data_IF_523403853080
#
_entry.id   IF_523403853080
#
_cell.length_a   1.000
_cell.length_b   1.000
_cell.length_c   1.000
_cell.angle_alpha   90.00
_cell.angle_beta   90.00
_cell.angle_gamma   90.00
#
_symmetry.space_group_name_H-M   'P 1'
#
loop_
_entity.id
_entity.type
_entity.pdbx_description
1 polymer ?
#
# COMPACT_ATOMS: atom_id res chain seq x y z
N UNK A 1 -11.21 -15.66 4.81
CA UNK A 1 -10.75 -14.76 3.96
C UNK A 1 -11.08 -15.60 2.14
N UNK A 2 -11.36 -14.90 1.39
CA UNK A 2 -11.84 -15.59 0.24
C UNK A 2 -10.80 -14.54 -0.76
N UNK A 3 -9.78 -15.17 -1.69
CA UNK A 3 -8.97 -14.78 -2.51
C UNK A 3 -9.54 -14.85 -4.05
N UNK A 4 -9.17 -14.27 -4.68
CA UNK A 4 -9.62 -14.52 -6.26
C UNK A 4 -8.46 -13.68 -7.24
N UNK A 5 -7.32 -14.88 -7.50
CA UNK A 5 -6.48 -14.23 -8.65
C UNK A 5 -6.90 -14.00 -10.00
N UNK A 6 -6.68 -12.70 -10.23
CA UNK A 6 -6.77 -12.07 -11.24
C UNK A 6 -6.04 -11.46 -12.17
N UNK A 7 -4.70 -11.99 -11.87
CA UNK A 7 -3.18 -12.03 -12.73
C UNK A 7 -3.52 -13.04 -13.22
N UNK A 8 -2.28 -12.95 -14.24
CA UNK A 8 -2.15 -14.58 -14.83
C UNK A 8 -1.65 -15.89 -14.22
N UNK A 9 -1.74 -17.31 -14.62
CA UNK A 9 -1.40 -18.54 -13.58
C UNK A 9 0.60 -17.80 -12.76
N UNK A 10 -0.02 -18.22 -11.44
CA UNK A 10 1.74 -18.32 -10.67
C UNK A 10 1.42 -19.30 -9.69
N UNK A 11 2.81 -19.36 -9.55
CA UNK A 11 2.90 -20.31 -7.92
C UNK A 11 3.07 -19.55 -6.71
N UNK A 12 2.13 -19.23 -5.57
CA UNK A 12 2.37 -18.28 -4.74
C UNK A 12 1.53 -18.95 -2.92
N UNK A 13 2.02 -17.96 -2.61
CA UNK A 13 0.47 -18.56 -1.06
C UNK A 13 0.31 -16.73 -0.39
N UNK A 14 -0.46 -16.68 0.68
CA UNK A 14 -0.74 -15.24 1.37
C UNK A 14 0.21 -15.61 2.38
N UNK A 15 1.44 -14.70 2.76
CA UNK A 15 1.58 -14.69 4.26
C UNK A 15 1.43 -13.78 4.98
N UNK A 16 1.57 -14.05 6.40
CA UNK A 16 1.20 -13.06 7.50
C UNK A 16 2.24 -11.94 7.27
N UNK A 17 1.59 -10.76 7.86
CA UNK A 17 2.26 -9.53 7.85
C UNK A 17 2.07 -8.85 9.39
N UNK A 18 2.95 -7.49 10.03
CA UNK A 18 2.70 -6.87 10.82
C UNK A 18 1.35 -5.98 10.09
N UNK A 19 0.49 -5.97 10.88
CA UNK A 19 -0.65 -4.53 11.03
C UNK A 19 -0.61 -3.29 10.50
N UNK A 20 -1.01 -3.05 9.69
CA UNK A 20 -0.64 -1.15 9.31
C UNK A 20 -1.25 -0.43 9.86
N UNK A 21 -0.65 0.84 10.43
CA UNK A 21 -1.21 1.77 10.50
C UNK A 21 -1.24 2.82 9.25
N UNK A 22 -2.39 3.22 8.98
CA UNK A 22 -2.80 3.98 7.49
C UNK A 22 -3.65 4.84 7.90
N UNK A 23 -3.78 5.97 6.91
CA UNK A 23 -4.44 7.42 6.57
C UNK A 23 -5.17 6.89 5.67
N UNK A 24 -6.18 7.40 5.67
CA UNK A 24 -7.60 7.04 3.90
C UNK A 24 -8.22 8.84 3.92
N UNK A 25 -7.83 8.99 3.03
CA UNK A 25 -8.85 10.06 2.91
C UNK A 25 -8.99 9.98 1.26
N UNK A 26 -10.05 11.16 1.03
CA UNK A 26 -10.26 11.53 -0.72
C UNK A 26 -9.32 13.27 -0.66
N UNK A 27 -8.95 13.26 -2.11
CA UNK A 27 -8.51 14.53 -2.17
C UNK A 27 -9.24 15.50 -3.22
N UNK A 28 -9.02 16.08 -3.23
CA UNK A 28 -9.87 17.41 -4.69
C UNK A 28 -8.52 18.14 -4.96
N UNK A 29 -8.08 17.63 -5.97
CA UNK A 29 -7.10 18.55 -6.62
C UNK A 29 -7.84 18.79 -8.04
N UNK A 30 -6.82 20.31 -8.28
CA UNK A 30 -6.99 21.18 -9.56
C UNK A 30 -5.52 20.67 -10.43
N UNK A 31 -6.00 20.90 -11.23
CA UNK A 31 -4.53 20.44 -12.00
C UNK A 31 -2.85 21.67 -11.53
N UNK A 32 -1.82 20.51 -11.84
CA UNK A 32 -0.28 21.03 -11.09
C UNK A 32 -0.95 21.42 -9.70
N UNK A 33 -1.83 21.15 -8.60
CA UNK A 33 -1.69 20.95 -7.71
C UNK A 33 -0.96 19.61 -6.95
N UNK A 34 -0.30 19.84 -5.93
CA UNK A 34 0.45 19.53 -5.01
C UNK A 34 0.12 18.69 -3.83
N UNK A 35 -0.40 17.61 -3.12
CA UNK A 35 -0.39 17.36 -1.50
C UNK A 35 0.69 16.81 -1.27
N UNK A 36 0.96 16.81 -0.63
CA UNK A 36 2.14 16.59 0.25
C UNK A 36 1.90 16.16 1.86
N UNK A 37 2.27 14.28 2.30
CA UNK A 37 2.38 13.60 3.64
C UNK A 37 3.28 13.40 3.99
N UNK A 38 4.29 13.79 4.58
CA UNK A 38 4.78 13.37 6.12
C UNK A 38 4.35 11.97 6.75
N UNK A 39 5.43 10.80 6.59
CA UNK A 39 5.11 9.66 7.19
C UNK A 39 6.42 9.41 8.58
N UNK A 40 6.23 8.92 9.42
CA UNK A 40 7.03 8.40 10.07
C UNK A 40 7.06 6.90 10.62
N UNK A 41 8.29 6.35 9.65
CA UNK A 41 8.83 4.65 9.61
C UNK A 41 9.03 4.59 11.24
N UNK A 42 8.50 3.50 11.59
CA UNK A 42 9.14 2.85 13.37
C UNK A 42 9.99 1.85 12.39
N UNK A 43 11.42 1.62 13.32
CA UNK A 43 12.26 0.60 12.93
C UNK A 43 11.87 -0.45 12.80
N UNK A 44 12.30 -1.41 12.14
CA UNK A 44 11.95 -2.76 11.65
C UNK A 44 10.67 -2.66 11.04
N UNK A 45 10.09 -2.17 10.27
CA UNK A 45 8.61 -2.15 9.06
C UNK A 45 8.98 -2.64 8.14
N UNK A 46 8.49 -3.50 7.62
CA UNK A 46 8.49 -4.73 6.91
C UNK A 46 8.31 -3.70 5.05
N UNK A 47 7.11 -2.26 5.26
CA UNK A 47 7.04 -1.75 4.16
C UNK A 47 6.58 -0.70 4.65
N UNK A 48 6.66 -0.09 3.39
CA UNK A 48 5.76 1.43 3.36
C UNK A 48 5.10 1.36 2.05
N UNK A 49 3.41 1.58 2.38
CA UNK A 49 2.56 1.82 0.89
C UNK A 49 2.02 2.98 0.51
N UNK A 50 1.96 3.49 -0.45
CA UNK A 50 1.00 4.67 -0.46
C UNK A 50 -0.01 4.77 -2.04
N UNK A 51 -0.74 5.05 -2.28
CA UNK A 51 -1.30 4.96 -3.19
C UNK A 51 -2.40 6.26 -3.47
N UNK A 52 -2.79 6.58 -5.17
CA UNK A 52 -3.46 7.12 -5.20
C UNK A 52 -4.99 6.51 -6.20
N UNK A 53 -5.85 6.54 -6.02
CA UNK A 53 -6.72 5.67 -6.84
C UNK A 53 -8.54 5.97 -7.11
N UNK A 54 -9.09 5.27 -7.71
CA UNK A 54 -10.41 5.57 -7.89
C UNK A 54 -10.73 7.13 -7.97
N UNK A 55 -10.04 7.63 -9.04
CA UNK A 55 -9.81 8.77 -9.78
C UNK A 55 -11.91 9.28 -9.81
N UNK A 56 -12.20 10.18 -9.96
CA UNK A 56 -13.97 10.46 -10.52
C UNK A 56 -13.77 10.96 -12.24
N UNK A 57 -12.77 10.55 -12.53
CA UNK A 57 -12.75 11.42 -13.95
C UNK A 57 -11.57 10.04 -14.42
N UNK A 58 -12.17 9.43 -15.63
CA UNK A 58 -10.58 7.88 -15.69
C UNK A 58 -9.98 8.75 -17.13
N UNK A 59 -9.84 9.78 -17.46
CA UNK A 59 -9.11 10.53 -18.05
C UNK A 59 -8.48 11.17 -17.40
N UNK A 60 -8.47 11.73 -15.86
CA UNK A 60 -7.54 12.44 -14.82
C UNK A 60 -6.50 11.75 -14.55
N UNK A 61 -4.93 11.98 -14.45
CA UNK A 61 -3.89 12.00 -14.28
C UNK A 61 -2.57 12.23 -12.80
N UNK A 62 -2.54 11.62 -11.93
CA UNK A 62 -2.12 12.23 -10.92
C UNK A 62 -0.79 11.13 -10.58
N UNK A 63 0.66 11.83 -10.48
CA UNK A 63 1.62 10.93 -10.27
C UNK A 63 2.18 10.41 -8.75
N UNK A 64 2.59 10.22 -8.32
CA UNK A 64 2.73 9.71 -7.42
C UNK A 64 4.82 9.29 -6.84
N UNK A 65 4.98 10.22 -5.75
CA UNK A 65 6.34 10.37 -5.73
C UNK A 65 6.36 9.68 -4.38
N UNK A 66 7.57 9.12 -4.08
CA UNK A 66 7.60 8.86 -1.98
C UNK A 66 9.56 8.99 -2.25
N UNK A 67 9.62 9.66 -0.92
CA UNK A 67 11.29 10.43 -0.64
C UNK A 67 11.48 9.97 0.35
N UNK A 68 12.88 9.16 0.97
CA UNK A 68 13.39 8.97 1.90
C UNK A 68 13.86 10.60 2.19
N UNK A 69 13.69 10.87 3.72
CA UNK A 69 14.00 11.96 4.69
C UNK A 69 14.67 11.90 5.64
N UNK A 70 14.84 10.62 5.76
CA UNK A 70 15.45 10.03 6.98
C UNK A 70 17.38 10.52 7.51
N UNK A 71 17.75 11.20 6.09
CA UNK A 71 18.88 11.85 6.33
C UNK A 71 18.67 13.51 6.38
N UNK A 72 19.55 14.42 6.04
CA UNK A 72 19.56 15.81 6.22
C UNK A 72 18.98 16.61 5.16
N UNK A 73 18.58 15.51 4.14
CA UNK A 73 18.04 16.14 2.43
C UNK A 73 17.48 14.71 2.07
N UNK A 74 16.31 15.08 1.85
CA UNK A 74 15.20 14.16 0.88
C UNK A 74 15.40 13.53 0.33
N UNK A 75 15.72 12.05 -0.66
CA UNK A 75 16.10 11.84 -1.79
C UNK A 75 14.95 11.21 -2.36
N UNK A 76 14.75 11.20 -3.79
CA UNK A 76 13.74 10.48 -4.65
C UNK A 76 14.16 8.76 -3.99
N UNK A 77 13.22 8.24 -3.69
CA UNK A 77 12.83 6.66 -3.27
C UNK A 77 12.34 5.84 -4.40
N UNK A 78 11.28 6.31 -4.49
CA UNK A 78 10.20 5.63 -5.74
C UNK A 78 9.59 6.90 -6.59
N UNK A 79 9.05 6.20 -7.51
CA UNK A 79 7.82 7.00 -8.29
C UNK A 79 7.23 5.93 -9.07
N UNK A 80 5.55 6.50 -9.25
CA UNK A 80 4.62 5.61 -10.12
C UNK A 80 4.24 7.09 -10.86
N UNK A 81 4.22 7.05 -12.11
CA UNK A 81 3.38 8.44 -13.09
C UNK A 81 3.34 7.70 -14.70
N UNK A 82 3.34 6.99 -14.52
CA UNK A 82 2.33 6.35 -15.69
C UNK A 82 1.14 7.52 -16.17
N UNK A 83 0.75 7.48 -17.18
CA UNK A 83 -0.49 8.19 -18.10
C UNK A 83 -2.06 7.57 -17.20
N UNK A 84 -2.28 6.69 -16.19
CA UNK A 84 -3.08 5.98 -15.95
C UNK A 84 -3.39 6.89 -14.28
N UNK A 85 -4.86 7.08 -14.09
CA UNK A 85 -4.72 7.80 -12.83
C UNK A 85 -4.98 7.46 -11.20
N UNK A 86 -4.44 6.06 -11.31
CA UNK A 86 -4.78 4.99 -10.03
C UNK A 86 -2.59 4.56 -9.87
N UNK A 87 -2.09 5.21 -9.24
CA UNK A 87 -0.85 4.92 -8.90
C UNK A 87 -0.47 4.26 -7.66
N UNK A 88 0.76 3.70 -7.19
CA UNK A 88 0.84 2.30 -6.32
C UNK A 88 2.34 2.03 -6.18
N UNK A 89 2.85 2.86 -4.98
CA UNK A 89 4.24 2.33 -4.51
C UNK A 89 4.45 1.81 -3.02
N UNK A 90 5.07 0.66 -3.16
CA UNK A 90 5.39 0.07 -1.94
C UNK A 90 7.10 0.41 -1.90
N UNK A 91 7.34 0.31 -0.62
CA UNK A 91 8.92 0.32 -0.33
C UNK A 91 9.22 -0.48 0.79
N UNK A 92 10.01 -1.84 0.17
CA UNK A 92 9.95 -2.65 0.91
C UNK A 92 11.34 -2.30 2.54
N UNK A 93 11.26 -2.69 2.78
CA UNK A 93 12.24 -2.42 4.65
C UNK A 93 12.60 -1.38 4.35
N UNK A 94 12.10 -0.05 4.56
CA UNK A 94 12.24 1.25 4.43
C UNK A 94 13.08 1.22 6.01
N UNK A 95 13.62 2.37 5.77
CA UNK A 95 14.85 3.33 6.80
C UNK A 95 14.24 3.37 7.68
N UNK A 96 14.03 3.44 8.99
CA UNK A 96 13.14 4.06 10.36
C UNK A 96 13.25 5.82 9.91
N UNK A 97 12.36 6.28 10.32
CA UNK A 97 12.30 8.00 10.53
C UNK A 97 11.36 8.36 9.49
N UNK A 98 12.11 9.74 9.33
CA UNK A 98 11.01 10.54 8.59
C UNK A 98 10.93 10.10 6.64
N UNK A 99 9.46 10.06 5.97
CA UNK A 99 9.63 9.85 4.71
C UNK A 99 8.45 10.87 4.42
N UNK A 100 8.19 11.41 3.49
CA UNK A 100 7.34 12.33 2.06
C UNK A 100 7.05 11.79 1.11
N UNK A 101 5.50 11.57 1.24
CA UNK A 101 4.96 11.22 -0.10
C UNK A 101 4.12 12.21 -0.77
N UNK A 102 4.44 12.62 -1.97
CA UNK A 102 3.73 13.75 -3.00
C UNK A 102 2.75 13.18 -3.84
N UNK A 103 1.41 13.41 -3.82
CA UNK A 103 0.62 13.28 -5.14
C UNK A 103 0.70 14.54 -5.45
N UNK A 104 0.48 14.39 -7.28
CA UNK A 104 0.88 16.02 -7.98
C UNK A 104 -0.31 15.53 -9.14
N UNK A 105 -1.13 16.39 -9.13
CA UNK A 105 -2.08 16.25 -10.59
C UNK A 105 -1.40 16.69 -11.43
N UNK A 106 -1.26 16.03 -12.52
CA UNK A 106 -0.53 16.00 -13.76
C UNK A 106 -1.67 16.87 -14.84
N UNK A 107 -2.83 15.84 -15.14
CA UNK A 107 -3.63 16.54 -16.20
C UNK A 107 -5.12 16.07 -15.44
N UNK A 108 -5.82 16.93 -15.62
CA UNK A 108 -7.13 17.48 -14.78
C UNK A 108 -8.12 18.24 -15.69
N UNK A 109 -8.75 17.18 -16.07
CA UNK A 109 -9.62 17.86 -17.30
C UNK A 109 -10.90 18.07 -16.71
N UNK A 110 -10.95 18.33 -15.71
CA UNK A 110 -12.36 19.30 -15.12
C UNK A 110 -11.80 20.14 -13.80
N UNK A 111 -12.11 21.13 -13.74
CA UNK A 111 -11.66 22.60 -12.40
C UNK A 111 -10.97 21.59 -11.37
N UNK A 112 -11.39 20.72 -10.64
CA UNK A 112 -11.51 19.88 -9.79
C UNK A 112 -11.68 18.30 -10.16
N UNK A 113 -10.82 17.30 -9.59
CA UNK A 113 -10.74 15.64 -9.51
C UNK A 113 -10.89 15.20 -8.23
N UNK A 114 -11.83 14.51 -7.97
CA UNK A 114 -11.27 13.70 -6.98
C UNK A 114 -11.00 12.46 -7.36
N UNK A 115 -9.54 12.04 -5.39
CA UNK A 115 -8.96 10.89 -5.76
C UNK A 115 -9.45 9.65 -4.08
N UNK A 116 -9.24 8.88 -4.46
CA UNK A 116 -8.85 8.17 -2.70
C UNK A 116 -7.35 8.28 -2.52
N UNK A 117 -7.38 8.55 -1.58
CA UNK A 117 -5.67 8.41 -0.87
C UNK A 117 -5.32 7.44 -0.07
N UNK A 118 -4.13 6.66 0.30
CA UNK A 118 -4.11 6.12 0.82
C UNK A 118 -2.63 5.82 1.08
N UNK A 119 -1.93 6.07 2.47
CA UNK A 119 -0.77 5.54 2.75
C UNK A 119 -0.94 4.64 4.27
N UNK A 120 0.33 3.69 3.91
CA UNK A 120 0.23 2.84 5.38
C UNK A 120 1.43 2.55 5.54
N UNK A 121 2.18 2.31 6.93
CA UNK A 121 3.18 1.76 6.99
C UNK A 121 2.54 0.86 8.42
N UNK A 122 3.55 -0.62 8.08
CA UNK A 122 3.24 -2.19 8.15
C UNK A 122 4.58 -2.13 9.53
N UNK A 123 4.28 -2.37 10.21
CA UNK A 123 5.00 -2.56 11.86
C UNK A 123 4.53 -3.66 13.06
N UNK A 124 5.11 -3.95 14.02
CA UNK A 124 4.54 -5.19 14.95
C UNK A 124 4.28 -4.67 16.24
N UNK A 125 4.94 -3.83 16.15
CA UNK A 125 4.39 -2.56 17.34
C UNK A 125 2.88 -2.37 17.08
N UNK A 126 2.10 -2.01 16.14
CA UNK A 126 0.63 -1.75 15.66
C UNK A 126 -0.05 -3.04 16.22
N UNK A 127 0.42 -4.17 16.01
CA UNK A 127 -0.46 -5.62 16.01
C UNK A 127 0.41 -6.48 14.68
N UNK A 128 -0.47 -7.65 14.44
CA UNK A 128 -0.26 -9.00 13.30
C UNK A 128 -1.51 -8.64 12.48
N UNK A 129 -1.32 -9.61 11.67
CA UNK A 129 -2.46 -10.52 10.44
C UNK A 129 -1.73 -11.96 10.48
N UNK A 130 -2.07 -12.80 11.11
CA UNK A 130 -1.31 -14.12 11.16
C UNK A 130 -2.36 -14.52 9.64
N UNK A 131 -1.63 -15.40 8.99
CA UNK A 131 -2.56 -16.25 7.61
C UNK A 131 -1.88 -17.24 7.44
N UNK A 132 -2.54 -18.43 7.05
CA UNK A 132 -2.85 -19.89 7.39
C UNK A 132 -2.93 -20.07 5.94
N UNK A 133 -1.94 -20.29 4.89
CA UNK A 133 -1.59 -20.66 3.60
C UNK A 133 -0.81 -21.81 2.65
N UNK A 134 -0.73 -22.49 1.44
CA UNK A 134 0.73 -22.71 1.23
C UNK A 134 1.11 -22.65 0.09
N UNK A 135 2.23 -23.18 -0.15
CA UNK A 135 2.35 -22.59 -1.59
C UNK A 135 1.98 -23.14 -2.69
N UNK A 136 1.09 -22.75 -3.41
CA UNK A 136 0.50 -23.89 -5.21
C UNK A 136 0.42 -23.12 -6.40
N UNK A 137 -0.01 -23.71 -7.28
CA UNK A 137 -0.28 -22.81 -8.58
C UNK A 137 -1.64 -22.14 -8.20
N UNK A 138 -1.90 -21.04 -8.89
CA UNK A 138 -2.95 -20.13 -8.81
C UNK A 138 -3.31 -19.62 -10.17
N UNK A 139 -4.00 -20.78 -10.82
CA UNK A 139 -4.77 -20.28 -11.93
C UNK A 139 -5.06 -19.10 -12.40
N UNK A 140 -5.22 -18.51 -13.53
CA UNK A 140 -5.82 -17.32 -13.79
C UNK A 140 -7.20 -17.37 -13.06
N UNK A 141 -8.39 -16.44 -12.71
CA UNK A 141 -9.68 -16.56 -12.07
C UNK A 141 -9.79 -17.22 -11.01
N UNK A 142 -9.04 -18.37 -10.18
CA UNK A 142 -9.17 -19.51 -9.28
C UNK A 142 -9.14 -18.60 -8.31
N UNK A 143 -10.12 -19.08 -7.67
CA UNK A 143 -10.58 -18.72 -6.05
C UNK A 143 -10.23 -20.13 -4.85
N UNK A 144 -9.55 -19.27 -3.72
CA UNK A 144 -9.05 -20.40 -2.83
C UNK A 144 -9.45 -19.01 -1.54
N UNK A 145 -9.59 -20.19 -0.06
CA UNK A 145 -9.68 -19.66 0.93
C UNK A 145 -8.71 -19.82 1.69
N UNK A 146 -8.28 -18.79 2.57
CA UNK A 146 -7.53 -18.62 3.83
C UNK A 146 -7.75 -18.24 4.62
N UNK A 147 -7.33 -18.83 5.74
CA UNK A 147 -7.81 -18.55 7.54
C UNK A 147 -6.71 -16.92 7.79
N UNK A 148 -7.44 -15.82 8.17
CA UNK A 148 -6.69 -14.90 8.69
C UNK A 148 -7.06 -14.25 10.23
N UNK A 149 -6.23 -14.20 10.87
CA UNK A 149 -6.40 -13.74 12.12
C UNK A 149 -5.81 -12.66 12.38
N UNK A 150 -7.00 -11.48 13.09
CA UNK A 150 -5.61 -10.12 13.14
C UNK A 150 -5.76 -9.65 14.91
N UNK A 151 -4.88 -8.93 15.15
CA UNK A 151 -4.83 -8.42 16.37
C UNK A 151 -4.47 -7.13 16.20
N UNK A 152 -5.21 -6.15 17.06
CA UNK A 152 -4.17 -5.06 17.55
C UNK A 152 -3.47 -4.60 19.02
N UNK A 153 -2.36 -3.75 18.85
CA UNK A 153 -1.60 -3.44 20.00
C UNK A 153 -2.63 -3.19 21.12
N UNK A 154 -3.23 -2.11 20.13
CA UNK A 154 -4.26 -1.42 21.39
C UNK A 154 -4.63 -0.08 20.04
N UNK A 155 -5.70 0.87 21.24
CA UNK A 155 -5.66 2.12 20.29
C UNK A 155 -4.82 3.37 20.17
N UNK A 156 -3.67 3.02 20.81
CA UNK A 156 -2.37 4.06 21.73
C UNK A 156 -1.22 3.94 20.50
N UNK A 157 -1.43 2.44 19.48
CA UNK A 157 -0.26 2.71 18.83
C UNK A 157 -0.36 2.95 17.73
N UNK A 158 -1.36 4.32 17.29
CA UNK A 158 -1.40 4.79 15.84
C UNK A 158 -1.34 6.26 16.20
N UNK A 159 -0.89 6.79 15.52
CA UNK A 159 -0.90 8.52 15.46
C UNK A 159 -2.29 9.19 15.26
N UNK A 160 -2.65 9.93 15.59
CA UNK A 160 -3.62 10.61 15.19
C UNK A 160 -4.28 10.90 13.64
N UNK A 161 -5.71 10.76 13.37
CA UNK A 161 -5.57 10.20 12.15
C UNK A 161 -5.34 9.21 11.00
N UNK A 162 -4.90 8.58 11.86
CA UNK A 162 -4.48 6.83 11.82
C UNK A 162 -5.15 5.90 11.83
N UNK A 163 -5.60 4.82 11.34
CA UNK A 163 -6.43 3.65 11.60
C UNK A 163 -5.81 2.05 11.22
N UNK A 164 -6.28 1.18 12.02
CA UNK A 164 -5.12 0.27 11.95
C UNK A 164 -5.52 -0.30 10.19
N UNK A 165 -4.66 -0.96 9.86
CA UNK A 165 -4.68 -1.55 8.39
C UNK A 165 -4.37 -3.00 8.26
N UNK A 166 -5.49 -4.08 8.54
CA UNK A 166 -5.73 -5.17 8.27
C UNK A 166 -4.82 -5.90 6.77
N UNK A 167 -3.72 -6.58 6.36
CA UNK A 167 -3.15 -6.47 5.12
C UNK A 167 -2.07 -7.40 5.29
N UNK A 168 -2.41 -8.59 4.33
CA UNK A 168 -1.51 -10.15 3.98
C UNK A 168 -0.30 -9.92 2.71
N UNK A 169 0.49 -10.11 2.96
CA UNK A 169 1.56 -10.38 2.04
C UNK A 169 1.21 -11.17 0.67
N UNK A 170 1.47 -11.37 -0.79
CA UNK A 170 1.09 -12.11 -1.62
C UNK A 170 2.64 -12.11 -1.64
N UNK A 171 3.14 -13.61 -1.71
CA UNK A 171 4.36 -13.85 -2.27
C UNK A 171 4.30 -15.01 -3.03
N UNK A 172 4.83 -15.06 -4.16
CA UNK A 172 5.10 -15.58 -5.38
C UNK A 172 6.77 -16.33 -5.31
N UNK A 173 6.32 -17.39 -6.43
CA UNK A 173 7.95 -18.27 -6.31
C UNK A 173 7.79 -18.26 -7.84
N UNK A 174 9.14 -18.43 -8.12
CA UNK A 174 10.48 -18.86 -9.60
C UNK A 174 11.31 -19.75 -8.95
N UNK A 175 11.00 -20.76 -9.72
CA UNK A 175 11.69 -22.00 -9.47
C UNK A 175 12.14 -21.89 -7.77
N UNK A 176 12.89 -22.16 -7.13
CA UNK A 176 13.38 -22.20 -5.47
C UNK A 176 12.94 -20.89 -4.62
N UNK A 177 13.62 -19.60 -5.43
CA UNK A 177 13.24 -18.75 -4.89
C UNK A 177 11.80 -18.05 -5.09
N UNK A 178 11.58 -17.56 -3.35
CA UNK A 178 10.34 -16.18 -3.03
C UNK A 178 10.56 -15.07 -3.68
N UNK A 179 9.57 -14.25 -3.84
CA UNK A 179 9.48 -13.21 -3.75
C UNK A 179 8.41 -12.28 -3.31
N UNK A 180 8.55 -11.09 -2.80
CA UNK A 180 7.03 -10.38 -2.23
C UNK A 180 6.36 -10.00 -3.63
N UNK A 181 5.28 -10.10 -4.09
CA UNK A 181 4.62 -9.92 -4.94
C UNK A 181 3.52 -8.73 -4.74
N UNK A 182 3.16 -8.41 -3.30
CA UNK A 182 2.33 -7.58 -3.43
C UNK A 182 2.07 -7.34 -1.81
N UNK A 183 1.19 -6.37 -1.26
CA UNK A 183 -0.17 -6.04 -0.36
C UNK A 183 -1.49 -6.25 -0.75
N UNK A 184 -2.31 -7.41 0.13
CA UNK A 184 -3.38 -7.78 -0.21
C UNK A 184 -4.24 -7.39 1.14
N UNK A 185 -4.92 -5.66 0.82
CA UNK A 185 -5.64 -5.52 1.77
C UNK A 185 -6.87 -6.25 2.53
N UNK A 186 -7.44 -6.59 3.59
CA UNK A 186 -8.37 -7.86 4.08
C UNK A 186 -9.63 -6.68 4.43
N UNK A 187 -10.46 -6.63 3.31
CA UNK A 187 -11.67 -5.87 3.43
C UNK A 187 -12.82 -6.48 4.43
N UNK A 188 -13.71 -5.74 5.14
CA UNK A 188 -14.88 -6.17 6.01
C UNK A 188 -15.81 -6.45 5.39
N UNK A 189 -16.36 -7.73 5.21
CA UNK A 189 -17.57 -7.29 4.63
C UNK A 189 -18.84 -6.60 5.72
#
# INVERSE_FOLDING_TARGET
>A
LWVTNRMGVFTGRLMSNPLGSARRLQLELAEKEQRIFEVEVPPGSPALMARVFDSSNPDADADLYVFDCTGEECTPARTDADPEGDESVIIWNPSAGKWKIVVDAVNQPAETVTYEYLDAVFNSSFGNVAVLDVPQERGQDSRWMAKAHVWSAGSGSHEPGRIPYPAVLLEGWEGSQSFPMGILELARD
#
